data_IF_280002665916
#
_entry.id   IF_280002665916
#
_cell.length_a   1.000
_cell.length_b   1.000
_cell.length_c   1.000
_cell.angle_alpha   90.00
_cell.angle_beta   90.00
_cell.angle_gamma   90.00
#
_symmetry.space_group_name_H-M   'P 1'
#
loop_
_entity.id
_entity.type
_entity.pdbx_description
1 polymer ?
#
# COMPACT_ATOMS: atom_id res chain seq x y z
N UNK A 1 3.19 -8.84 -11.46
CA UNK A 1 4.35 -9.22 -11.02
C UNK A 1 4.29 -9.56 -9.58
N UNK A 2 4.89 -11.03 -9.15
CA UNK A 2 4.89 -10.89 -7.73
C UNK A 2 6.25 -10.58 -6.46
N UNK A 3 5.15 -9.93 -5.47
CA UNK A 3 6.55 -9.75 -4.55
C UNK A 3 5.57 -9.64 -2.83
N UNK A 4 6.60 -9.45 -2.15
CA UNK A 4 6.84 -9.95 -0.60
C UNK A 4 5.77 -7.84 0.01
N UNK A 5 4.67 -8.38 0.48
CA UNK A 5 4.56 -6.96 1.13
C UNK A 5 4.39 -6.64 2.49
N UNK A 6 5.47 -5.73 2.86
CA UNK A 6 5.58 -4.98 4.10
C UNK A 6 4.77 -3.70 4.48
N UNK A 7 4.25 -3.67 5.49
CA UNK A 7 3.87 -2.07 6.14
C UNK A 7 4.26 -1.70 7.50
N UNK A 8 4.30 -0.39 7.27
CA UNK A 8 4.92 -0.04 8.39
C UNK A 8 4.46 1.53 8.57
N UNK A 9 5.18 2.72 9.84
CA UNK A 9 4.80 3.93 9.96
C UNK A 9 6.38 4.40 9.07
N UNK A 10 5.65 5.58 8.55
CA UNK A 10 6.09 6.92 8.07
C UNK A 10 6.70 8.26 8.89
N UNK A 11 7.31 9.03 8.68
CA UNK A 11 7.19 9.86 9.23
C UNK A 11 5.65 11.13 8.49
N UNK A 12 6.42 11.00 7.38
CA UNK A 12 4.85 11.59 6.06
C UNK A 12 3.73 11.06 6.86
N UNK A 13 3.47 9.70 6.84
CA UNK A 13 1.91 8.93 7.35
C UNK A 13 1.88 9.56 8.72
N UNK A 14 2.42 9.75 9.87
CA UNK A 14 2.40 9.94 10.89
C UNK A 14 1.80 11.71 10.92
N UNK A 15 2.77 12.57 10.18
CA UNK A 15 2.06 14.05 9.98
C UNK A 15 0.69 13.83 9.37
N UNK A 16 0.39 13.08 8.48
CA UNK A 16 -0.64 13.36 7.60
C UNK A 16 -1.89 13.04 8.57
N UNK A 17 -1.55 11.96 9.61
CA UNK A 17 -2.64 11.31 10.13
C UNK A 17 -3.14 12.73 11.33
N UNK A 18 -2.25 13.20 11.84
CA UNK A 18 -2.10 14.45 12.76
C UNK A 18 -3.09 15.37 12.71
N UNK A 19 -2.68 15.79 10.51
CA UNK A 19 -3.51 16.56 10.04
C UNK A 19 -4.70 16.61 9.65
N UNK A 20 -4.80 15.73 9.36
CA UNK A 20 -6.51 15.51 8.96
C UNK A 20 -6.55 14.09 8.02
N UNK A 21 -6.95 12.53 8.69
CA UNK A 21 -7.53 11.95 7.65
C UNK A 21 -7.86 11.71 6.25
N UNK A 22 -9.13 12.94 6.40
CA UNK A 22 -9.98 12.69 5.42
C UNK A 22 -9.00 14.10 4.46
N UNK A 23 -7.99 14.61 4.52
CA UNK A 23 -7.34 15.57 3.16
C UNK A 23 -6.62 14.38 2.31
N UNK A 24 -6.44 15.08 1.31
CA UNK A 24 -5.60 14.45 0.39
C UNK A 24 -3.86 14.30 0.89
N UNK A 25 -3.37 14.97 1.76
CA UNK A 25 -2.04 14.89 2.41
C UNK A 25 -2.14 13.06 3.17
N UNK A 26 -3.24 12.33 3.79
CA UNK A 26 -2.93 11.83 3.96
C UNK A 26 -3.23 10.44 3.18
N UNK A 27 -4.13 10.49 1.94
CA UNK A 27 -4.03 9.59 0.52
C UNK A 27 -2.49 9.84 -0.11
N UNK A 28 -1.59 11.56 0.54
CA UNK A 28 -0.23 11.36 -0.68
C UNK A 28 0.22 11.00 0.39
N UNK A 29 0.53 10.35 1.67
CA UNK A 29 1.41 9.97 2.44
C UNK A 29 1.12 8.20 2.79
N UNK A 30 0.12 7.55 2.72
CA UNK A 30 -0.44 6.56 3.16
C UNK A 30 -0.64 5.46 1.96
N UNK A 31 -1.48 6.04 1.14
CA UNK A 31 -1.34 5.48 -0.41
C UNK A 31 -0.18 5.17 -1.63
N UNK A 32 0.69 4.75 -1.06
CA UNK A 32 1.75 4.83 -1.69
C UNK A 32 2.59 3.59 -1.36
N UNK A 33 3.09 3.40 -2.53
CA UNK A 33 4.49 1.81 -2.32
C UNK A 33 5.48 2.06 -2.78
N UNK A 34 6.24 1.92 -1.54
CA UNK A 34 7.67 1.57 -1.66
C UNK A 34 8.18 0.98 -2.53
N UNK A 35 9.19 0.88 -3.44
CA UNK A 35 9.97 0.07 -4.45
C UNK A 35 11.13 0.26 -4.80
N UNK A 36 11.71 -0.85 -4.72
CA UNK A 36 13.20 -0.06 -5.08
C UNK A 36 13.50 0.48 -6.68
N UNK A 37 14.23 0.71 -7.29
CA UNK A 37 14.25 1.05 -8.30
C UNK A 37 14.45 0.27 -9.47
N UNK A 38 14.96 -1.07 -9.47
CA UNK A 38 15.53 -2.11 -10.33
C UNK A 38 14.04 -3.49 -10.10
N UNK A 39 13.24 -3.28 -9.23
CA UNK A 39 11.79 -3.83 -9.36
C UNK A 39 10.71 -2.95 -10.01
N UNK A 40 11.10 -1.45 -9.52
CA UNK A 40 10.07 -0.68 -10.71
C UNK A 40 10.17 -1.02 -12.52
N UNK A 41 11.85 -0.25 -12.76
CA UNK A 41 12.29 -0.98 -13.75
C UNK A 41 11.42 -2.37 -14.89
N UNK A 42 11.61 -3.31 -13.80
CA UNK A 42 11.02 -4.75 -14.52
C UNK A 42 9.72 -4.49 -14.61
N UNK A 43 8.97 -3.75 -13.56
CA UNK A 43 7.70 -3.81 -13.70
C UNK A 43 6.76 -2.86 -14.59
N UNK A 44 7.67 -1.56 -14.85
CA UNK A 44 7.70 -0.66 -16.33
C UNK A 44 7.08 0.24 -15.48
N UNK A 45 7.32 0.90 -13.98
CA UNK A 45 7.02 2.01 -13.44
C UNK A 45 7.84 3.30 -13.64
N UNK A 46 7.15 4.14 -12.94
CA UNK A 46 7.92 5.46 -12.38
C UNK A 46 7.56 5.99 -11.32
N UNK A 47 8.08 7.07 -10.63
CA UNK A 47 7.51 7.95 -9.71
C UNK A 47 6.49 8.30 -10.01
N UNK A 48 5.12 8.32 -9.06
CA UNK A 48 4.08 8.79 -9.60
C UNK A 48 2.90 8.01 -10.15
N UNK A 49 3.74 7.06 -10.90
CA UNK A 49 2.63 6.12 -11.73
C UNK A 49 1.96 4.90 -10.33
N UNK A 50 0.64 5.01 -11.03
CA UNK A 50 -0.17 3.96 -10.38
C UNK A 50 -0.43 2.47 -10.63
N UNK A 51 -0.91 1.79 -9.44
CA UNK A 51 -0.28 0.35 -9.67
C UNK A 51 -2.02 -0.16 -8.55
N UNK A 52 -2.11 -1.18 -9.38
CA UNK A 52 -2.92 -2.29 -8.47
C UNK A 52 -2.44 -3.06 -7.59
N UNK A 53 -2.51 -3.22 -6.34
CA UNK A 53 -2.04 -4.77 -5.27
C UNK A 53 -3.30 -5.67 -4.81
N UNK A 54 -2.65 -6.71 -5.27
CA UNK A 54 -3.75 -7.61 -5.31
C UNK A 54 -3.39 -8.88 -4.15
N UNK A 55 -3.91 -8.87 -2.88
CA UNK A 55 -3.44 -10.18 -2.60
C UNK A 55 -4.83 -10.95 -2.18
N UNK A 56 -4.84 -12.34 -1.60
CA UNK A 56 -5.77 -13.25 -1.41
C UNK A 56 -6.80 -12.57 -0.74
N UNK A 57 -6.26 -11.60 -0.15
CA UNK A 57 -7.23 -10.70 1.26
C UNK A 57 -8.30 -10.09 0.21
N UNK A 58 -7.85 -8.85 -0.59
CA UNK A 58 -8.23 -8.02 -1.55
C UNK A 58 -7.34 -7.56 -2.55
N UNK A 59 -7.60 -5.65 -2.78
CA UNK A 59 -7.31 -5.44 -3.52
C UNK A 59 -6.65 -3.87 -3.64
N UNK A 60 -6.01 -2.87 -3.93
CA UNK A 60 -5.93 -1.58 -3.51
C UNK A 60 -5.07 -1.06 -4.94
N UNK A 61 -5.44 0.46 -4.76
CA UNK A 61 -4.72 1.19 -6.17
C UNK A 61 -4.09 2.01 -5.22
N UNK A 62 -2.69 2.03 -5.81
CA UNK A 62 -1.56 2.96 -4.90
C UNK A 62 -0.70 3.83 -5.59
N UNK A 63 -0.05 4.99 -5.60
CA UNK A 63 1.27 5.52 -6.44
C UNK A 63 2.32 5.12 -5.89
N UNK A 64 3.19 4.73 -6.60
CA UNK A 64 4.70 4.36 -6.46
C UNK A 64 5.74 5.49 -6.64
N UNK A 65 6.95 4.75 -5.43
CA UNK A 65 7.47 6.11 -5.13
C UNK A 65 8.44 4.67 -4.52
N UNK A 66 10.21 5.75 -5.65
CA UNK A 66 11.30 4.74 -5.37
C UNK A 66 11.17 5.21 -3.79
N UNK A 67 12.07 4.09 -3.19
CA UNK A 67 12.71 4.03 -2.03
C UNK A 67 13.45 4.55 -1.60
N UNK A 68 13.84 5.33 -0.80
CA UNK A 68 15.34 6.19 -0.19
C UNK A 68 16.04 4.81 0.78
N UNK A 69 15.76 4.09 1.52
CA UNK A 69 16.03 2.97 2.14
C UNK A 69 16.11 1.88 1.68
N UNK A 70 17.32 0.91 2.17
CA UNK A 70 17.44 -0.06 1.17
C UNK A 70 16.35 -1.21 1.36
N UNK A 71 15.43 -1.51 0.51
CA UNK A 71 14.82 -2.44 0.33
C UNK A 71 15.07 -3.84 -0.56
N UNK A 72 15.12 -5.14 -0.05
CA UNK A 72 15.38 -5.92 -0.29
C UNK A 72 14.59 -6.35 -2.27
N UNK A 73 14.99 -6.87 -3.56
CA UNK A 73 14.76 -6.98 -4.58
C UNK A 73 13.38 -8.09 -3.98
N UNK A 74 12.06 -7.92 -4.62
CA UNK A 74 10.78 -8.49 -4.63
C UNK A 74 10.22 -8.16 -3.55
N UNK A 75 10.65 -7.38 -2.54
CA UNK A 75 9.67 -6.41 -1.38
C UNK A 75 8.93 -5.10 -1.60
N UNK A 76 8.22 -4.96 -1.12
CA UNK A 76 7.59 -3.98 -1.25
C UNK A 76 6.98 -3.40 0.33
N UNK A 77 7.00 -1.95 0.19
CA UNK A 77 6.32 -1.34 1.27
C UNK A 77 5.18 -0.10 1.36
N UNK A 78 4.15 -0.98 2.14
CA UNK A 78 2.88 0.03 1.91
C UNK A 78 2.59 0.71 3.23
N UNK A 79 3.02 2.29 3.73
CA UNK A 79 2.60 2.69 5.09
C UNK A 79 1.38 2.09 5.42
N UNK A 80 1.24 2.13 6.67
CA UNK A 80 0.05 1.39 7.51
C UNK A 80 -1.57 2.47 7.42
N UNK A 81 -2.36 2.15 6.52
CA UNK A 81 -3.32 2.93 6.78
C UNK A 81 -5.00 2.18 5.91
N UNK A 82 -6.07 2.38 5.44
CA UNK A 82 -7.05 1.63 4.95
C UNK A 82 -6.82 1.14 3.78
N UNK A 83 -6.06 1.98 3.24
CA UNK A 83 -5.08 1.06 1.78
C UNK A 83 -4.35 0.28 1.87
N UNK A 84 -3.40 -0.08 2.81
CA UNK A 84 -2.38 -1.53 3.40
C UNK A 84 -3.77 -2.87 4.00
N UNK A 85 -4.46 -2.05 4.72
CA UNK A 85 -5.46 -2.57 5.25
C UNK A 85 -6.22 -3.55 4.47
N UNK A 86 -6.50 -2.89 3.06
CA UNK A 86 -7.50 -3.70 2.23
C UNK A 86 -6.80 -5.04 2.00
N UNK A 87 -5.07 -5.35 2.18
CA UNK A 87 -4.32 -6.02 1.69
C UNK A 87 -3.87 -7.21 2.61
N UNK A 88 -3.84 -6.97 3.81
CA UNK A 88 -2.81 -7.86 4.82
C UNK A 88 -4.14 -8.94 4.88
N UNK A 89 -3.40 -9.66 5.83
CA UNK A 89 -3.52 -11.38 5.85
C UNK A 89 -4.63 -10.61 7.34
N UNK A 90 -6.07 -10.96 7.29
CA UNK A 90 -6.98 -10.37 8.52
C UNK A 90 -7.33 -11.66 9.60
N UNK A 91 -6.62 -12.97 9.54
CA UNK A 91 -6.91 -13.92 10.83
C UNK A 91 -5.32 -13.50 11.67
N UNK A 92 -5.73 -14.01 12.75
CA UNK A 92 -4.78 -13.34 14.01
C UNK A 92 -4.38 -14.62 15.00
N UNK A 93 -4.79 -15.70 13.92
CA UNK A 93 -4.27 -16.53 14.55
C UNK A 93 -4.69 -17.14 16.32
N UNK A 94 -6.11 -16.77 16.72
CA UNK A 94 -6.41 -16.84 17.96
C UNK A 94 -5.60 -16.15 18.59
N UNK A 95 -4.82 -14.67 18.26
CA UNK A 95 -3.95 -14.60 19.41
C UNK A 95 -4.44 -12.57 19.23
N UNK A 96 -5.52 -12.53 19.20
CA UNK A 96 -5.94 -11.33 18.25
C UNK A 96 -5.84 -10.09 17.78
N UNK A 97 -4.44 -10.42 17.20
CA UNK A 97 -3.22 -9.50 16.45
C UNK A 97 -3.21 -9.83 15.10
N UNK A 98 -3.99 -9.35 14.07
CA UNK A 98 -4.06 -9.85 12.39
C UNK A 98 -2.24 -9.63 12.36
N UNK A 99 -1.89 -10.31 11.06
CA UNK A 99 -0.86 -10.62 10.36
C UNK A 99 -0.12 -9.23 9.27
N UNK A 100 -0.02 -8.07 9.87
CA UNK A 100 0.01 -6.90 8.99
C UNK A 100 1.09 -6.58 8.40
N UNK A 101 2.16 -7.80 9.04
CA UNK A 101 3.36 -7.57 8.23
C UNK A 101 3.94 -9.33 8.23
N UNK A 102 4.31 -9.67 7.53
CA UNK A 102 4.33 -11.33 7.35
C UNK A 102 4.67 -11.66 5.81
N UNK A 103 5.13 -13.16 5.35
CA UNK A 103 5.14 -13.40 4.12
C UNK A 103 3.76 -13.17 3.17
N UNK A 104 3.24 -11.77 3.62
CA UNK A 104 1.91 -11.67 2.40
C UNK A 104 2.74 -11.52 1.20
N UNK A 105 1.91 -12.43 0.46
CA UNK A 105 2.62 -12.36 -1.27
C UNK A 105 1.58 -11.53 -1.45
N UNK A 106 2.08 -10.88 -2.97
CA UNK A 106 0.92 -9.57 -3.84
C UNK A 106 1.08 -10.12 -5.30
N UNK A 107 0.08 -9.93 -5.78
CA UNK A 107 0.30 -9.48 -7.56
C UNK A 107 -0.07 -8.03 -7.64
N UNK A 108 1.29 -7.29 -8.25
CA UNK A 108 1.64 -5.71 -8.72
C UNK A 108 1.15 -5.71 -10.09
N UNK A 109 0.62 -4.78 -10.81
CA UNK A 109 0.86 -4.23 -11.93
C UNK A 109 0.26 -3.38 -12.14
N UNK A 110 0.78 -2.56 -13.22
CA UNK A 110 0.45 -1.07 -13.55
C UNK A 110 -1.27 -1.08 -13.60
N UNK A 111 -1.83 0.34 -13.71
CA UNK A 111 -2.98 0.53 -14.21
C UNK A 111 -3.13 1.81 -13.82
N UNK A 112 -3.91 2.31 -15.07
CA UNK A 112 -4.39 3.83 -14.66
C UNK A 112 -5.29 4.29 -13.98
N UNK A 113 -5.84 3.28 -13.10
CA UNK A 113 -7.32 3.58 -11.93
C UNK A 113 -6.56 4.56 -11.34
N UNK A 114 -7.13 5.93 -10.67
CA UNK A 114 -6.80 6.64 -9.64
C UNK A 114 -6.94 5.60 -8.26
N UNK A 115 -5.99 6.66 -7.33
CA UNK A 115 -6.29 6.44 -6.15
C UNK A 115 -6.79 6.76 -5.21
N UNK A 116 -7.80 6.51 -4.68
CA UNK A 116 -9.60 6.77 -4.44
C UNK A 116 -8.82 7.77 -2.94
N UNK A 117 -9.12 8.34 -1.96
CA UNK A 117 -9.26 9.50 -1.25
C UNK A 117 -9.68 8.37 0.05
N UNK A 118 -9.52 8.65 1.50
CA UNK A 118 -10.31 8.06 2.27
C UNK A 118 -11.65 7.66 2.35
N UNK A 119 -12.13 8.17 2.28
CA UNK A 119 -13.61 8.57 1.80
C UNK A 119 -14.36 8.01 1.16
N UNK A 120 -13.55 8.07 -0.17
CA UNK A 120 -14.29 7.15 -0.99
C UNK A 120 -13.59 5.90 -0.82
N UNK A 121 -12.58 5.19 -0.64
CA UNK A 121 -12.02 4.13 -0.28
C UNK A 121 -12.83 3.34 0.78
N UNK A 122 -13.28 3.96 1.95
CA UNK A 122 -14.02 3.65 2.74
C UNK A 122 -15.72 3.05 2.22
N UNK A 123 -16.02 4.35 1.27
CA UNK A 123 -17.33 3.90 0.57
C UNK A 123 -17.24 2.77 -0.11
N UNK A 124 -16.68 3.00 -1.03
CA UNK A 124 -15.93 1.37 -1.81
C UNK A 124 -15.97 0.59 -1.29
N UNK A 125 -15.08 0.39 -0.10
CA UNK A 125 -15.55 -0.99 0.84
C UNK A 125 -16.13 -1.36 1.26
N UNK A 126 -16.71 -0.65 1.92
CA UNK A 126 -18.02 -1.41 3.10
C UNK A 126 -19.31 -1.15 2.28
N UNK A 127 -20.00 0.45 1.43
CA UNK A 127 -21.14 0.29 1.22
C UNK A 127 -21.20 0.18 -0.24
N UNK A 128 -20.62 -0.18 -0.93
CA UNK A 128 -20.63 -0.71 -2.76
C UNK A 128 -20.51 -2.19 -2.43
#
# INVERSE_FOLDING_TARGET
>A
MKFMLNTGRTIWQGEAIEAGKNLELYKNAAAVCYMNAGDMLKLGVRDGDTIEVTSEYGNVVVSVITTKEEAPAGMIFIPMGPWANRIVLPDTESTAMPSYKGPIAVDVEKTDKKVLIMTELMRQAYLE
#
